data_IF_699445438784
#
_entry.id   IF_699445438784
#
_cell.length_a   1.000
_cell.length_b   1.000
_cell.length_c   1.000
_cell.angle_alpha   90.00
_cell.angle_beta   90.00
_cell.angle_gamma   90.00
#
_symmetry.space_group_name_H-M   'P 1'
#
loop_
_entity.id
_entity.type
_entity.pdbx_description
1 polymer ?
#
# COMPACT_ATOMS: atom_id res chain seq x y z
N UNK A 1 47.19 -15.73 -27.75
CA UNK A 1 45.57 -15.09 -26.72
C UNK A 1 44.80 -16.22 -26.85
N UNK A 2 44.36 -17.23 -26.02
CA UNK A 2 43.11 -18.44 -26.58
C UNK A 2 42.19 -18.20 -26.16
N UNK A 3 41.50 -18.11 -27.45
CA UNK A 3 39.84 -18.19 -27.54
C UNK A 3 39.46 -18.58 -26.38
N UNK A 4 38.45 -17.59 -26.15
CA UNK A 4 37.72 -17.23 -24.56
C UNK A 4 36.86 -18.92 -24.70
N UNK A 5 36.77 -20.06 -24.29
CA UNK A 5 36.57 -21.18 -24.05
C UNK A 5 35.00 -21.30 -24.03
N UNK A 6 34.28 -21.35 -25.16
CA UNK A 6 32.82 -21.57 -24.89
C UNK A 6 32.17 -22.02 -23.74
N UNK A 7 31.03 -21.27 -22.48
CA UNK A 7 30.80 -21.98 -21.36
C UNK A 7 29.21 -21.29 -21.10
N UNK A 8 28.79 -22.27 -20.41
CA UNK A 8 27.34 -21.58 -19.83
C UNK A 8 27.58 -21.09 -19.44
N UNK A 9 28.21 -20.16 -18.52
CA UNK A 9 28.69 -19.03 -17.81
C UNK A 9 28.24 -17.97 -18.83
N UNK A 10 29.37 -18.14 -20.11
CA UNK A 10 29.06 -16.92 -20.88
C UNK A 10 27.64 -16.41 -21.99
N UNK A 11 27.73 -17.83 -22.11
CA UNK A 11 26.06 -17.94 -22.75
C UNK A 11 24.98 -17.16 -21.95
N UNK A 12 24.83 -17.39 -20.35
CA UNK A 12 24.03 -16.44 -19.52
C UNK A 12 24.42 -15.24 -19.37
N UNK A 13 25.58 -14.69 -19.09
CA UNK A 13 26.01 -13.32 -19.11
C UNK A 13 25.68 -12.48 -20.32
N UNK A 14 26.19 -13.32 -21.95
CA UNK A 14 25.45 -12.49 -23.24
C UNK A 14 23.83 -12.55 -23.26
N UNK A 15 22.91 -13.14 -22.29
CA UNK A 15 21.43 -13.18 -22.68
C UNK A 15 21.08 -12.35 -21.65
N UNK A 16 21.51 -11.55 -20.54
CA UNK A 16 21.64 -10.49 -19.59
C UNK A 16 21.20 -9.08 -20.89
N UNK A 17 22.28 -9.23 -21.61
CA UNK A 17 21.70 -8.37 -23.12
C UNK A 17 19.93 -8.33 -23.55
N UNK A 18 19.54 -9.59 -23.60
CA UNK A 18 18.59 -9.56 -24.39
C UNK A 18 17.41 -9.64 -23.30
N UNK A 19 16.39 -7.92 -23.29
CA UNK A 19 15.18 -7.54 -22.54
C UNK A 19 13.85 -8.47 -23.31
N UNK A 20 13.39 -8.26 -22.47
CA UNK A 20 12.00 -8.76 -22.07
C UNK A 20 10.95 -7.53 -22.92
N UNK A 21 10.14 -7.94 -23.94
CA UNK A 21 9.34 -6.62 -24.32
C UNK A 21 8.56 -5.72 -23.58
N UNK A 22 8.87 -4.85 -23.70
CA UNK A 22 7.99 -4.08 -22.51
C UNK A 22 8.35 -3.63 -21.16
N UNK A 23 9.67 -4.47 -20.71
CA UNK A 23 10.05 -3.90 -19.93
C UNK A 23 11.67 -3.45 -19.95
N UNK A 24 11.85 -3.24 -18.98
CA UNK A 24 13.92 -2.39 -18.67
C UNK A 24 15.29 -4.11 -18.41
N UNK A 25 14.30 -5.00 -17.68
CA UNK A 25 14.42 -6.22 -17.65
C UNK A 25 15.18 -7.31 -18.21
N UNK A 26 16.41 -7.97 -18.10
CA UNK A 26 16.39 -8.78 -19.21
C UNK A 26 15.80 -10.30 -18.79
N UNK A 27 16.19 -11.13 -19.87
CA UNK A 27 15.25 -12.74 -19.84
C UNK A 27 16.26 -13.51 -18.36
N UNK A 28 17.09 -13.52 -18.06
CA UNK A 28 18.28 -14.10 -17.16
C UNK A 28 17.34 -13.66 -15.88
N UNK A 29 17.25 -12.06 -15.60
CA UNK A 29 16.58 -11.55 -14.12
C UNK A 29 15.04 -11.98 -14.00
N UNK A 30 14.69 -12.34 -15.49
CA UNK A 30 13.30 -12.45 -14.87
C UNK A 30 13.47 -13.55 -14.95
N UNK A 31 14.14 -14.87 -15.24
CA UNK A 31 13.99 -16.41 -14.92
C UNK A 31 13.66 -17.44 -15.81
N UNK A 32 13.48 -17.01 -16.71
CA UNK A 32 12.93 -17.59 -18.28
C UNK A 32 14.16 -18.33 -18.89
N UNK A 33 15.15 -18.45 -18.42
CA UNK A 33 16.48 -19.22 -18.62
C UNK A 33 16.69 -20.74 -17.42
N UNK A 34 15.96 -21.67 -18.12
CA UNK A 34 15.68 -23.02 -17.14
C UNK A 34 17.10 -23.61 -17.66
N UNK A 35 18.02 -23.93 -18.50
CA UNK A 35 19.14 -24.23 -19.04
C UNK A 35 19.83 -24.00 -19.83
N UNK A 36 21.15 -24.17 -19.87
CA UNK A 36 22.13 -23.91 -20.67
C UNK A 36 22.85 -25.18 -20.80
N UNK A 37 22.99 -26.06 -21.76
CA UNK A 37 24.08 -26.88 -22.17
C UNK A 37 24.84 -26.15 -23.51
N UNK A 38 26.25 -26.62 -23.06
CA UNK A 38 26.77 -26.59 -23.97
C UNK A 38 28.43 -27.42 -24.60
N UNK A 39 28.36 -27.98 -25.93
CA UNK A 39 29.14 -29.19 -26.03
C UNK A 39 30.44 -28.81 -26.61
N UNK A 40 31.40 -29.38 -26.25
CA UNK A 40 33.05 -29.22 -26.67
C UNK A 40 33.48 -28.95 -28.45
N UNK A 41 32.05 -29.54 -28.90
CA UNK A 41 32.41 -29.27 -30.80
C UNK A 41 31.87 -27.85 -31.17
N UNK A 42 30.70 -27.02 -29.66
CA UNK A 42 30.91 -25.77 -30.02
C UNK A 42 29.21 -25.90 -30.32
N UNK A 43 28.61 -27.10 -29.95
CA UNK A 43 27.02 -26.80 -30.19
C UNK A 43 26.41 -26.38 -28.56
N UNK A 44 25.40 -25.16 -28.60
CA UNK A 44 24.88 -24.59 -27.80
C UNK A 44 22.97 -24.92 -27.62
N UNK A 45 22.41 -25.05 -26.75
CA UNK A 45 21.21 -25.35 -26.03
C UNK A 45 20.70 -24.50 -25.20
N UNK A 46 19.62 -23.97 -25.49
CA UNK A 46 18.97 -22.83 -24.41
C UNK A 46 17.74 -23.67 -24.09
N UNK A 47 17.23 -23.79 -22.91
CA UNK A 47 15.86 -23.86 -22.87
C UNK A 47 14.77 -23.07 -22.30
N UNK A 48 14.37 -21.76 -22.78
CA UNK A 48 13.39 -21.07 -21.90
C UNK A 48 12.24 -21.27 -21.68
N UNK A 49 11.92 -20.41 -20.42
CA UNK A 49 10.21 -20.74 -20.15
C UNK A 49 9.55 -19.28 -20.35
N UNK A 50 8.53 -18.63 -21.25
CA UNK A 50 7.93 -17.87 -21.69
C UNK A 50 6.14 -18.36 -21.04
N UNK A 51 5.71 -17.55 -20.15
CA UNK A 51 4.36 -16.95 -19.99
C UNK A 51 4.30 -15.78 -20.33
N UNK A 52 3.28 -15.61 -21.33
CA UNK A 52 2.51 -14.22 -21.68
C UNK A 52 1.32 -15.04 -22.54
N UNK A 53 0.24 -13.65 -22.15
CA UNK A 53 -1.03 -13.80 -22.92
C UNK A 53 -0.44 -13.02 -24.77
N UNK A 54 0.17 -12.53 -24.82
CA UNK A 54 0.80 -11.90 -26.30
C UNK A 54 1.32 -13.06 -27.24
N UNK A 55 0.85 -13.94 -28.50
CA UNK A 55 1.93 -14.78 -28.84
C UNK A 55 3.15 -14.21 -29.28
N UNK A 56 3.67 -12.96 -30.04
CA UNK A 56 4.41 -12.60 -30.38
C UNK A 56 6.24 -12.11 -29.47
N UNK A 57 5.53 -12.44 -27.98
CA UNK A 57 6.59 -12.21 -27.35
C UNK A 57 7.62 -13.46 -27.25
N UNK A 58 7.15 -14.75 -26.98
CA UNK A 58 8.02 -15.47 -27.63
C UNK A 58 9.03 -15.80 -28.68
N UNK A 59 8.09 -15.51 -30.00
CA UNK A 59 8.80 -15.18 -31.33
C UNK A 59 10.00 -13.99 -30.41
N UNK A 60 9.65 -13.11 -30.33
CA UNK A 60 10.47 -12.03 -30.05
C UNK A 60 11.80 -11.92 -29.32
N UNK A 61 11.55 -12.96 -28.15
CA UNK A 61 12.24 -13.52 -27.28
C UNK A 61 13.06 -14.15 -28.07
N UNK A 62 13.06 -15.34 -28.71
CA UNK A 62 13.41 -16.33 -29.75
C UNK A 62 14.49 -15.38 -30.86
N UNK A 63 13.90 -14.61 -31.37
CA UNK A 63 14.90 -13.91 -32.51
C UNK A 63 16.01 -13.26 -31.88
N UNK A 64 15.61 -12.30 -30.83
CA UNK A 64 16.56 -11.99 -29.76
C UNK A 64 17.55 -12.58 -29.10
N UNK A 65 17.17 -13.89 -28.70
CA UNK A 65 18.33 -14.69 -28.20
C UNK A 65 19.43 -15.58 -29.39
N UNK A 66 18.62 -16.06 -30.17
CA UNK A 66 19.34 -16.72 -31.61
C UNK A 66 20.54 -15.62 -32.14
N UNK A 67 20.14 -14.08 -31.93
CA UNK A 67 21.19 -12.88 -32.82
C UNK A 67 22.23 -12.82 -31.63
N UNK A 68 22.01 -12.70 -30.12
CA UNK A 68 23.23 -12.61 -29.49
C UNK A 68 23.72 -13.66 -29.21
N UNK A 69 23.47 -14.95 -29.21
CA UNK A 69 24.63 -16.27 -29.44
C UNK A 69 25.06 -16.43 -30.58
N UNK A 70 24.41 -16.05 -31.80
CA UNK A 70 25.36 -16.55 -32.93
C UNK A 70 26.58 -15.89 -33.00
N UNK A 71 26.66 -14.61 -32.01
CA UNK A 71 27.51 -13.51 -32.46
C UNK A 71 29.08 -14.23 -31.13
N UNK A 72 28.42 -14.73 -30.33
CA UNK A 72 29.69 -15.32 -29.82
C UNK A 72 30.57 -16.33 -30.88
N UNK A 73 32.11 -16.20 -30.39
CA UNK A 73 33.14 -17.20 -30.92
C UNK A 73 33.05 -18.53 -30.51
N UNK A 74 33.16 -19.44 -31.38
CA UNK A 74 32.76 -20.73 -30.93
C UNK A 74 31.50 -20.94 -30.95
N UNK A 75 30.64 -20.59 -31.59
CA UNK A 75 29.21 -21.16 -31.80
C UNK A 75 29.23 -21.89 -33.07
N UNK A 76 29.00 -23.31 -32.83
CA UNK A 76 29.02 -23.79 -34.24
C UNK A 76 27.67 -24.28 -34.72
N UNK A 77 26.67 -25.05 -33.75
CA UNK A 77 25.37 -25.29 -33.85
C UNK A 77 24.93 -24.30 -32.30
N UNK A 78 23.14 -23.88 -32.66
CA UNK A 78 22.31 -23.30 -31.74
C UNK A 78 20.94 -23.67 -31.67
N UNK A 79 20.35 -24.58 -30.85
CA UNK A 79 19.29 -24.93 -30.42
C UNK A 79 18.46 -24.31 -29.60
N UNK A 80 17.25 -23.75 -29.90
CA UNK A 80 16.77 -22.68 -28.53
C UNK A 80 15.69 -23.26 -28.72
N UNK A 81 14.87 -23.79 -27.32
CA UNK A 81 13.68 -24.44 -27.23
C UNK A 81 12.94 -23.30 -26.44
N UNK A 82 12.02 -22.82 -26.30
CA UNK A 82 10.98 -22.20 -25.79
C UNK A 82 9.10 -22.81 -25.54
N UNK A 83 9.32 -23.45 -24.25
CA UNK A 83 8.08 -23.51 -23.96
C UNK A 83 7.39 -22.72 -23.80
N UNK A 84 6.17 -22.29 -24.70
CA UNK A 84 5.27 -21.39 -24.14
C UNK A 84 4.20 -21.96 -23.04
N UNK A 85 3.85 -21.22 -22.50
CA UNK A 85 2.77 -21.11 -21.50
C UNK A 85 1.97 -19.86 -20.86
N UNK A 86 0.50 -20.27 -22.20
CA UNK A 86 -0.34 -19.26 -22.34
C UNK A 86 -0.67 -19.10 -20.26
N UNK A 87 -0.40 -18.45 -19.74
CA UNK A 87 -0.94 -18.51 -18.30
C UNK A 87 -2.26 -18.39 -17.99
N UNK A 88 -2.03 -20.08 -17.43
CA UNK A 88 -3.75 -20.39 -17.39
C UNK A 88 -4.41 -19.52 -16.65
N UNK A 89 -5.69 -19.08 -17.20
CA UNK A 89 -7.00 -18.82 -16.55
C UNK A 89 -7.13 -19.32 -15.77
N UNK A 90 -6.66 -19.64 -14.39
CA UNK A 90 -7.69 -19.81 -12.77
C UNK A 90 -9.13 -19.82 -12.92
N UNK A 91 -9.56 -20.92 -13.66
CA UNK A 91 -10.99 -21.05 -13.88
C UNK A 91 -11.29 -20.34 -12.47
N UNK A 92 -12.14 -19.25 -12.78
CA UNK A 92 -12.96 -18.56 -12.20
C UNK A 92 -13.73 -19.69 -11.19
N UNK A 93 -14.30 -19.91 -9.82
CA UNK A 93 -14.93 -20.86 -9.33
C UNK A 93 -16.28 -20.34 -10.04
N UNK A 94 -16.83 -21.69 -10.65
CA UNK A 94 -17.96 -21.56 -11.27
C UNK A 94 -19.20 -21.80 -9.95
N UNK A 95 -19.96 -20.25 -10.06
CA UNK A 95 -20.49 -20.12 -9.00
C UNK A 95 -20.28 -18.87 -8.07
N UNK A 96 -19.80 -17.71 -8.34
CA UNK A 96 -19.80 -16.30 -8.12
C UNK A 96 -20.80 -15.49 -9.16
N UNK A 97 -21.61 -15.16 -9.03
CA UNK A 97 -22.45 -13.90 -9.13
C UNK A 97 -21.98 -12.91 -9.91
N UNK A 98 -21.90 -12.18 -10.87
CA UNK A 98 -20.96 -11.01 -11.56
C UNK A 98 -22.12 -9.81 -10.64
N UNK A 99 -22.53 -9.78 -9.76
CA UNK A 99 -22.53 -8.66 -8.45
C UNK A 99 -21.43 -8.41 -8.02
N UNK A 100 -21.23 -6.74 -7.60
CA UNK A 100 -20.26 -6.32 -7.37
C UNK A 100 -20.40 -6.31 -5.95
N UNK A 101 -21.23 -6.58 -5.42
CA UNK A 101 -21.76 -7.09 -3.95
C UNK A 101 -21.00 -8.25 -3.40
N UNK A 102 -20.90 -9.16 -3.87
CA UNK A 102 -20.19 -10.36 -4.22
C UNK A 102 -18.93 -10.08 -3.93
N UNK A 103 -17.87 -8.84 -4.10
CA UNK A 103 -16.28 -8.91 -4.26
C UNK A 103 -15.74 -8.68 -3.07
N UNK A 104 -16.68 -8.06 -2.21
CA UNK A 104 -16.51 -8.02 -0.64
C UNK A 104 -15.82 -8.89 -0.42
N UNK A 105 -14.54 -8.80 0.58
CA UNK A 105 -13.92 -10.08 1.40
C UNK A 105 -13.59 -9.82 2.86
N UNK A 106 -14.05 -10.24 3.57
CA UNK A 106 -13.37 -9.62 4.97
C UNK A 106 -12.37 -9.74 5.14
N UNK A 107 -11.77 -9.44 6.05
CA UNK A 107 -9.85 -9.11 6.67
C UNK A 107 -10.24 -10.14 7.58
N UNK A 108 -9.53 -11.16 7.55
CA UNK A 108 -9.52 -12.64 8.59
C UNK A 108 -9.02 -11.80 9.53
N UNK A 109 -9.67 -12.48 11.16
CA UNK A 109 -9.23 -11.52 12.17
C UNK A 109 -9.57 -10.98 12.63
N UNK A 110 -10.44 -9.83 12.00
CA UNK A 110 -10.40 -8.10 12.01
C UNK A 110 -11.83 -7.94 12.30
N UNK A 111 -12.21 -7.87 13.49
CA UNK A 111 -13.49 -6.90 14.06
C UNK A 111 -14.17 -5.99 13.05
N UNK A 112 -13.79 -4.71 13.16
CA UNK A 112 -13.64 -3.31 12.02
C UNK A 112 -12.72 -2.89 10.90
N UNK A 113 -12.81 -3.03 10.18
CA UNK A 113 -12.01 -2.21 9.29
C UNK A 113 -12.19 -0.98 8.96
N UNK A 114 -11.52 -0.40 9.15
CA UNK A 114 -11.93 0.93 8.64
C UNK A 114 -10.89 2.15 8.25
N UNK A 115 -11.70 2.86 6.89
CA UNK A 115 -10.71 3.62 5.93
C UNK A 115 -10.82 5.28 6.48
N UNK A 116 -9.22 5.62 6.56
CA UNK A 116 -8.99 6.24 6.85
C UNK A 116 -9.00 7.74 5.65
N UNK A 117 -9.80 8.39 5.33
CA UNK A 117 -9.49 8.76 3.90
C UNK A 117 -9.35 10.47 3.92
N UNK A 118 -8.77 10.81 2.64
CA UNK A 118 -8.92 11.92 2.85
C UNK A 118 -9.17 12.64 1.13
N UNK A 119 -10.06 13.61 0.46
CA UNK A 119 -9.92 13.99 -0.54
C UNK A 119 -8.58 14.90 -1.44
N UNK A 120 -8.14 15.19 -0.85
CA UNK A 120 -6.38 15.76 -1.52
C UNK A 120 -5.43 14.80 -0.49
N UNK A 121 -4.15 15.47 -1.03
CA UNK A 121 -2.86 15.69 0.17
C UNK A 121 -2.99 16.43 0.90
N UNK A 122 -1.58 16.26 1.91
CA UNK A 122 -1.55 17.53 2.53
C UNK A 122 -2.57 17.95 3.47
N UNK A 123 -4.09 17.00 3.96
CA UNK A 123 -4.48 17.33 4.87
C UNK A 123 -3.93 16.93 6.12
N UNK A 124 -2.93 16.23 6.23
CA UNK A 124 -2.57 15.31 7.51
C UNK A 124 -3.54 13.68 8.16
N UNK A 125 -3.56 12.98 6.34
CA UNK A 125 -4.55 12.17 6.72
C UNK A 125 -3.43 10.64 7.14
N UNK A 126 -2.30 10.77 7.17
CA UNK A 126 -1.71 9.79 7.58
C UNK A 126 -1.05 9.79 9.18
N UNK A 127 -1.09 11.37 9.51
CA UNK A 127 -0.50 11.55 10.77
C UNK A 127 -2.02 10.92 11.28
N UNK A 128 -3.19 11.32 11.26
CA UNK A 128 -4.42 10.89 12.21
C UNK A 128 -4.67 9.20 11.58
N UNK A 129 -4.21 9.09 10.87
CA UNK A 129 -4.38 7.52 10.82
C UNK A 129 -3.26 7.03 12.21
N UNK A 130 -2.00 7.71 12.03
CA UNK A 130 -1.64 7.00 12.87
C UNK A 130 -1.55 6.98 14.37
N UNK A 131 -1.90 8.04 14.35
CA UNK A 131 -2.01 9.23 16.18
C UNK A 131 -3.59 8.15 16.51
N UNK A 132 -4.66 7.96 15.68
CA UNK A 132 -6.12 7.61 15.51
C UNK A 132 -5.58 6.12 16.30
N UNK A 133 -4.65 5.11 15.13
CA UNK A 133 -4.21 3.49 15.89
C UNK A 133 -3.72 3.10 16.88
N UNK A 134 -2.72 4.61 17.53
CA UNK A 134 -2.05 4.68 18.92
C UNK A 134 -2.84 4.76 20.03
N UNK A 135 -4.25 5.91 19.64
CA UNK A 135 -4.99 5.97 20.72
C UNK A 135 -6.00 5.13 20.77
N UNK A 136 -6.24 4.57 19.87
CA UNK A 136 -7.07 2.82 20.16
C UNK A 136 -6.34 1.85 20.80
N UNK A 137 -5.00 2.01 20.31
CA UNK A 137 -4.58 0.58 21.17
C UNK A 137 -4.12 0.89 22.92
N UNK A 138 -4.28 2.15 23.07
CA UNK A 138 -3.88 3.04 24.63
C UNK A 138 -5.30 2.92 25.35
N UNK A 139 -6.45 2.69 24.72
CA UNK A 139 -7.59 2.53 24.80
C UNK A 139 -7.95 0.81 25.43
N UNK A 140 -6.94 0.14 24.75
CA UNK A 140 -6.98 -1.34 25.26
C UNK A 140 -7.32 -2.40 24.17
N UNK A 141 -7.99 -1.70 22.63
CA UNK A 141 -8.54 -2.33 21.67
C UNK A 141 -7.14 -3.03 20.85
N UNK A 142 -7.31 -4.15 20.44
CA UNK A 142 -6.28 -4.81 19.79
C UNK A 142 -6.26 -4.04 18.33
N UNK A 143 -5.15 -3.07 18.17
CA UNK A 143 -5.34 -2.28 16.89
C UNK A 143 -3.69 -2.72 15.86
N UNK A 144 -4.68 -2.33 14.57
CA UNK A 144 -3.86 -2.43 13.36
C UNK A 144 -3.61 -1.20 12.41
N UNK A 145 -2.70 -1.21 11.70
CA UNK A 145 -2.86 -0.22 10.73
C UNK A 145 -1.83 -0.43 9.71
N UNK A 146 -2.74 -0.69 8.44
CA UNK A 146 -2.28 -0.70 6.64
C UNK A 146 -2.35 0.49 6.12
N UNK A 147 -0.79 0.81 6.08
CA UNK A 147 -0.59 1.82 5.10
C UNK A 147 -0.67 1.28 3.13
N UNK A 148 -1.54 1.97 2.69
CA UNK A 148 -2.12 1.73 1.57
C UNK A 148 -1.76 2.59 0.63
N UNK A 149 -1.41 3.58 1.21
CA UNK A 149 -0.31 4.75 0.22
C UNK A 149 1.03 4.27 -0.05
N UNK A 150 1.10 3.26 -1.54
CA UNK A 150 2.38 2.93 -1.91
C UNK A 150 3.22 3.77 -2.82
N UNK A 151 2.94 5.33 -2.71
CA UNK A 151 3.92 6.23 -3.79
C UNK A 151 4.48 6.96 -2.83
N UNK A 152 3.38 7.29 -1.20
CA UNK A 152 4.51 8.17 -0.68
C UNK A 152 3.87 7.11 1.02
N UNK A 153 4.83 6.17 1.29
CA UNK A 153 4.76 5.56 2.67
C UNK A 153 5.19 6.07 3.96
N UNK A 154 4.58 6.12 4.55
CA UNK A 154 5.18 6.96 5.72
C UNK A 154 5.41 6.68 7.44
N UNK A 155 4.41 5.43 7.31
CA UNK A 155 4.73 4.84 8.48
C UNK A 155 5.44 4.07 9.53
N UNK A 156 6.37 3.63 8.72
CA UNK A 156 7.55 3.17 8.71
C UNK A 156 8.79 4.34 9.71
N UNK A 157 8.40 5.85 9.14
CA UNK A 157 9.00 6.85 10.11
C UNK A 157 7.88 7.48 10.87
N UNK A 158 7.07 7.66 11.33
CA UNK A 158 5.94 8.05 12.40
C UNK A 158 5.96 6.94 13.16
N UNK A 159 5.89 5.96 12.65
CA UNK A 159 6.77 4.68 14.27
C UNK A 159 7.88 4.62 14.46
N UNK A 160 9.06 5.25 13.82
CA UNK A 160 10.29 5.08 14.13
C UNK A 160 10.79 3.63 14.10
N UNK A 161 10.00 2.59 12.83
CA UNK A 161 11.06 1.95 12.93
C UNK A 161 11.21 0.93 11.60
N UNK A 162 12.38 0.25 11.45
CA UNK A 162 13.05 0.14 9.85
C UNK A 162 12.54 -1.33 10.21
N UNK A 163 12.39 -2.34 11.32
CA UNK A 163 11.61 -3.89 11.27
C UNK A 163 11.02 -4.00 10.30
N UNK A 164 11.62 -5.27 9.58
CA UNK A 164 10.96 -5.92 7.90
C UNK A 164 9.41 -7.09 8.57
N UNK A 165 8.47 -6.83 8.15
CA UNK A 165 7.36 -7.87 8.44
C UNK A 165 8.29 -9.26 8.17
N UNK A 166 8.14 -10.13 8.68
CA UNK A 166 7.86 -11.87 8.64
C UNK A 166 6.97 -11.99 7.51
N UNK A 167 7.35 -13.68 7.50
CA UNK A 167 6.65 -14.32 6.60
C UNK A 167 5.86 -15.28 7.24
N UNK A 168 4.81 -16.13 7.43
CA UNK A 168 4.31 -17.65 7.83
C UNK A 168 4.85 -18.36 7.12
N UNK A 169 5.07 -19.79 7.50
CA UNK A 169 5.27 -21.06 6.34
C UNK A 169 4.34 -21.01 5.15
N UNK A 170 3.29 -20.41 5.45
CA UNK A 170 1.75 -20.17 4.17
C UNK A 170 2.12 -18.87 3.72
N UNK A 171 3.77 -18.07 3.32
CA UNK A 171 3.55 -17.39 3.05
C UNK A 171 2.68 -16.02 3.04
N UNK A 172 2.32 -15.72 4.67
CA UNK A 172 0.98 -14.94 4.89
C UNK A 172 2.46 -13.27 5.52
N UNK A 173 1.90 -12.18 4.94
CA UNK A 173 3.33 -11.39 6.01
C UNK A 173 2.81 -11.43 7.41
N UNK A 174 3.56 -11.22 8.11
CA UNK A 174 3.37 -11.15 9.96
C UNK A 174 3.90 -9.41 10.09
N UNK A 175 2.89 -8.77 10.51
CA UNK A 175 2.93 -7.54 10.67
C UNK A 175 4.03 -7.21 11.60
N UNK A 176 4.47 -5.81 11.50
CA UNK A 176 5.31 -5.30 13.06
C UNK A 176 4.54 -4.87 13.78
N UNK A 177 5.20 -5.10 15.11
CA UNK A 177 4.53 -4.22 15.75
C UNK A 177 5.73 -3.22 16.85
N UNK A 178 5.00 -2.22 16.31
CA UNK A 178 4.98 -0.75 17.56
C UNK A 178 4.50 0.12 18.20
N UNK A 179 4.83 0.47 19.26
CA UNK A 179 3.63 1.37 20.39
C UNK A 179 2.54 0.94 20.67
N UNK A 180 2.41 -0.84 20.32
CA UNK A 180 1.10 -1.71 20.78
C UNK A 180 0.00 -1.87 19.62
N UNK A 181 0.77 -1.49 18.41
CA UNK A 181 -0.04 -1.13 17.44
C UNK A 181 0.74 -2.42 16.50
N UNK A 182 -0.41 -3.21 15.48
CA UNK A 182 0.45 -4.24 14.63
C UNK A 182 0.54 -3.35 13.24
N UNK A 183 1.64 -2.68 12.56
CA UNK A 183 1.52 -2.07 11.23
C UNK A 183 2.11 -2.94 10.11
N UNK A 184 1.58 -3.32 8.90
CA UNK A 184 1.82 -3.28 7.52
C UNK A 184 2.39 -1.90 6.76
N UNK A 185 3.36 -1.52 5.97
CA UNK A 185 2.94 -0.61 5.09
C UNK A 185 4.75 -0.99 3.83
N UNK A 186 4.65 -0.94 2.92
CA UNK A 186 5.18 -0.53 1.30
C UNK A 186 6.67 -0.30 2.21
N UNK A 187 7.09 0.58 2.71
CA UNK A 187 7.99 1.52 3.40
C UNK A 187 8.41 0.48 4.47
N UNK A 188 7.83 -0.50 4.96
CA UNK A 188 9.09 -1.84 5.84
C UNK A 188 9.58 -2.71 4.59
N UNK A 189 8.97 -2.42 3.48
CA UNK A 189 8.78 -3.93 2.54
C UNK A 189 10.33 -3.72 1.37
N UNK A 190 10.25 -2.25 1.35
CA UNK A 190 11.05 -1.64 0.04
C UNK A 190 12.09 -0.66 0.43
N UNK A 191 13.48 -1.06 0.43
CA UNK A 191 14.49 -0.03 0.78
C UNK A 191 13.96 1.61 0.54
N UNK A 192 13.98 2.52 1.28
CA UNK A 192 14.03 3.81 1.06
C UNK A 192 14.69 4.49 -0.48
N UNK A 193 15.54 4.27 -0.79
CA UNK A 193 16.29 4.82 -1.91
C UNK A 193 16.60 4.08 -3.60
N UNK A 194 15.13 2.94 -3.34
CA UNK A 194 14.45 2.15 -4.30
C UNK A 194 13.37 3.42 -4.71
N UNK A 195 12.98 3.53 -6.03
CA UNK A 195 12.17 4.19 -6.61
C UNK A 195 10.32 3.01 -7.20
N UNK A 196 10.02 3.33 -6.36
CA UNK A 196 8.86 2.55 -6.70
C UNK A 196 7.92 2.71 -7.55
N UNK A 197 8.40 2.59 -9.03
CA UNK A 197 7.70 3.03 -10.06
C UNK A 197 6.90 1.93 -10.19
N UNK A 198 5.91 1.89 -9.52
CA UNK A 198 4.76 0.65 -9.06
C UNK A 198 3.65 1.24 -10.42
N UNK A 199 3.08 0.35 -11.27
CA UNK A 199 2.36 0.71 -12.25
C UNK A 199 0.51 0.78 -11.71
N UNK A 200 -0.07 1.47 -12.07
CA UNK A 200 -1.51 0.96 -11.50
C UNK A 200 -2.47 -0.62 -11.60
N UNK A 201 -1.91 -1.17 -11.86
CA UNK A 201 -2.24 -2.69 -11.98
C UNK A 201 -1.34 -2.97 -11.23
N UNK A 202 -0.23 -3.02 -10.88
CA UNK A 202 0.47 -3.87 -9.90
C UNK A 202 0.19 -2.92 -8.88
N UNK A 203 -0.06 -1.96 -8.29
CA UNK A 203 -0.65 -1.21 -7.08
C UNK A 203 -1.53 -1.98 -6.70
N UNK A 204 -2.54 -2.13 -7.49
CA UNK A 204 -3.92 -3.00 -7.14
C UNK A 204 -3.49 -4.26 -6.62
N UNK A 205 -2.43 -5.15 -7.38
CA UNK A 205 -2.15 -6.45 -7.10
C UNK A 205 -1.49 -6.32 -5.54
N UNK A 206 -0.90 -5.36 -5.20
CA UNK A 206 -0.33 -5.19 -3.61
C UNK A 206 -1.02 -5.00 -3.00
N UNK A 207 -2.09 -3.65 -2.84
CA UNK A 207 -3.23 -3.39 -2.31
C UNK A 207 -3.95 -5.06 -2.14
N UNK A 208 -4.33 -5.80 -2.93
CA UNK A 208 -5.35 -6.81 -2.72
C UNK A 208 -4.36 -7.88 -2.32
N UNK A 209 -3.53 -8.21 -2.13
CA UNK A 209 -2.17 -9.14 -1.53
C UNK A 209 -2.09 -8.59 -0.16
N UNK A 210 -1.98 -7.09 0.35
CA UNK A 210 -2.27 -6.78 2.07
C UNK A 210 -2.72 -7.12 2.52
N UNK A 211 -4.64 -6.92 2.06
CA UNK A 211 -6.11 -7.21 2.60
C UNK A 211 -6.07 -8.75 3.05
N UNK A 212 -5.37 -9.38 1.92
CA UNK A 212 -5.85 -10.99 1.91
C UNK A 212 -4.53 -11.82 2.74
N UNK A 213 -3.46 -11.50 2.50
CA UNK A 213 -2.38 -12.42 2.99
C UNK A 213 -1.23 -12.00 4.02
N UNK A 214 -2.16 -11.29 5.15
CA UNK A 214 -1.25 -10.31 6.21
C UNK A 214 -1.94 -11.51 7.69
N UNK A 215 -1.51 -11.97 8.11
CA UNK A 215 -1.56 -12.97 9.80
C UNK A 215 -1.66 -11.61 10.79
N UNK A 216 -3.03 -10.63 10.92
CA UNK A 216 -3.38 -10.10 11.83
C UNK A 216 -3.31 -10.45 12.79
N UNK A 217 -4.07 -11.77 13.04
CA UNK A 217 -3.94 -12.37 14.68
C UNK A 217 -4.95 -12.00 16.05
N UNK A 218 -6.50 -11.63 15.24
CA UNK A 218 -7.38 -11.07 15.80
C UNK A 218 -7.13 -9.49 16.46
N UNK A 219 -7.56 -8.38 15.88
CA UNK A 219 -7.56 -7.46 16.37
C UNK A 219 -9.53 -6.75 16.20
N UNK A 220 -9.64 -5.79 17.05
CA UNK A 220 -10.58 -5.37 17.29
C UNK A 220 -10.80 -4.16 16.11
N UNK A 221 -9.79 -3.16 15.93
CA UNK A 221 -9.72 -2.29 14.56
C UNK A 221 -8.56 -2.18 13.74
N UNK A 222 -8.70 -2.69 12.51
CA UNK A 222 -8.20 -2.12 11.45
C UNK A 222 -8.06 -1.05 10.86
N UNK A 223 -6.65 0.01 10.92
CA UNK A 223 -6.90 1.40 10.54
C UNK A 223 -6.22 1.42 8.82
N UNK A 224 -7.12 1.32 7.68
CA UNK A 224 -6.52 1.45 6.67
C UNK A 224 -6.12 2.36 6.17
N UNK A 225 -5.23 3.65 5.98
CA UNK A 225 -4.18 4.98 5.64
C UNK A 225 -4.60 4.54 4.26
N UNK A 226 -5.36 5.40 3.59
CA UNK A 226 -6.14 5.24 2.70
C UNK A 226 -5.04 6.09 1.41
N UNK A 227 -4.65 6.04 0.26
CA UNK A 227 -4.51 7.04 -0.81
C UNK A 227 -4.83 8.24 -0.85
N UNK A 228 -3.97 9.66 -1.12
CA UNK A 228 -4.82 10.38 -1.07
C UNK A 228 -5.55 10.48 -2.55
N UNK A 229 -6.74 11.25 -2.51
CA UNK A 229 -7.78 11.92 -3.51
C UNK A 229 -8.34 10.41 -3.79
N UNK A 230 -9.24 10.91 -5.28
CA UNK A 230 -10.20 10.03 -5.43
C UNK A 230 -10.27 8.75 -6.42
N UNK A 231 -8.89 8.30 -6.57
CA UNK A 231 -8.72 7.60 -8.04
C UNK A 231 -9.04 6.18 -7.90
N UNK A 232 -8.51 5.95 -9.42
CA UNK A 232 -8.42 4.15 -9.11
C UNK A 232 -8.69 3.16 -8.08
N UNK A 233 -6.83 3.64 -7.58
CA UNK A 233 -6.76 2.52 -6.36
C UNK A 233 -7.57 2.66 -5.03
N UNK A 234 -8.07 3.64 -4.82
CA UNK A 234 -9.09 3.91 -3.62
C UNK A 234 -10.28 3.29 -3.68
N UNK A 235 -10.99 3.24 -5.35
CA UNK A 235 -12.45 2.74 -5.40
C UNK A 235 -11.65 1.01 -5.68
N UNK A 236 -10.90 0.71 -5.73
CA UNK A 236 -10.52 -0.78 -6.15
C UNK A 236 -10.21 -1.14 -4.26
N UNK A 237 -10.09 -0.45 -3.36
CA UNK A 237 -9.84 -0.64 -1.78
C UNK A 237 -11.04 -1.11 -1.44
N UNK A 238 -11.89 -0.08 -1.56
CA UNK A 238 -13.08 -0.32 -0.95
C UNK A 238 -14.21 -0.99 -2.00
N UNK A 239 -14.19 -1.42 -2.89
CA UNK A 239 -14.97 -2.42 -3.81
C UNK A 239 -14.46 -3.89 -3.43
N UNK A 240 -12.97 -3.75 -2.90
CA UNK A 240 -12.46 -5.39 -2.19
C UNK A 240 -12.74 -5.64 -0.96
N UNK A 241 -12.62 -4.94 -0.12
CA UNK A 241 -12.26 -4.97 1.24
C UNK A 241 -14.14 -4.79 2.24
N UNK A 242 -14.62 -5.50 2.64
CA UNK A 242 -15.65 -5.28 3.52
C UNK A 242 -15.30 -4.07 4.71
N UNK A 243 -15.25 -3.13 4.31
CA UNK A 243 -15.25 -2.23 5.29
C UNK A 243 -16.44 -1.62 6.50
N UNK A 244 -16.29 -1.52 7.43
CA UNK A 244 -17.00 -0.90 9.19
C UNK A 244 -17.50 0.54 8.48
N UNK A 245 -16.59 1.10 7.78
CA UNK A 245 -17.36 2.51 7.83
C UNK A 245 -15.77 2.94 7.12
N UNK A 246 -15.95 4.35 6.73
CA UNK A 246 -14.63 5.20 6.28
C UNK A 246 -14.76 6.90 7.46
N UNK A 247 -13.57 7.15 7.64
CA UNK A 247 -13.94 8.53 8.33
C UNK A 247 -12.70 9.08 7.62
N UNK A 248 -13.27 10.72 7.54
CA UNK A 248 -12.79 11.78 6.08
C UNK A 248 -11.92 12.91 6.67
N UNK A 249 -10.72 12.78 6.52
CA UNK A 249 -9.39 13.66 7.32
C UNK A 249 -9.90 14.85 6.27
N UNK A 250 -10.28 16.41 7.10
CA UNK A 250 -10.12 17.41 5.88
C UNK A 250 -9.25 18.45 7.01
N UNK A 251 -8.87 20.05 6.35
CA UNK A 251 -8.80 20.97 7.36
C UNK A 251 -9.91 22.02 7.03
N UNK A 252 -9.70 22.92 8.29
CA UNK A 252 -10.77 24.14 7.78
C UNK A 252 -11.09 24.85 6.36
N UNK A 253 -10.17 24.72 5.39
CA UNK A 253 -10.34 25.66 4.50
C UNK A 253 -11.16 24.99 3.77
N UNK A 254 -12.17 25.81 2.80
CA UNK A 254 -13.01 25.51 1.77
C UNK A 254 -12.68 24.95 0.57
N UNK A 255 -11.40 24.75 0.28
CA UNK A 255 -10.48 24.31 -0.96
C UNK A 255 -10.38 22.45 -0.54
N UNK A 256 -10.27 22.33 0.78
CA UNK A 256 -9.90 21.27 1.58
C UNK A 256 -11.47 20.59 1.63
N UNK A 257 -12.63 21.26 2.25
CA UNK A 257 -14.13 20.64 1.91
C UNK A 257 -14.53 20.34 1.06
N UNK A 258 -14.04 20.99 -0.30
CA UNK A 258 -14.84 20.86 -1.40
C UNK A 258 -14.26 19.24 -1.77
N UNK A 259 -13.33 19.34 -1.96
CA UNK A 259 -12.36 17.56 -1.61
C UNK A 259 -13.35 16.71 -0.92
N UNK A 260 -13.29 16.69 0.52
CA UNK A 260 -13.99 15.68 1.42
C UNK A 260 -15.14 15.51 0.97
N UNK A 261 -15.94 16.44 0.36
CA UNK A 261 -17.35 15.96 -0.30
C UNK A 261 -17.08 14.78 -1.39
N UNK A 262 -16.39 15.14 -2.30
CA UNK A 262 -15.53 14.04 -3.15
C UNK A 262 -15.45 12.95 -2.59
N UNK A 263 -14.74 12.66 -1.70
CA UNK A 263 -14.20 11.38 -0.89
C UNK A 263 -15.47 10.95 -0.25
N UNK A 264 -16.32 11.30 0.68
CA UNK A 264 -17.90 11.22 0.68
C UNK A 264 -18.43 10.80 -0.33
N UNK A 265 -18.68 11.32 -1.26
CA UNK A 265 -19.60 10.95 -2.06
C UNK A 265 -18.96 9.75 -2.80
N UNK A 266 -17.81 9.44 -2.76
CA UNK A 266 -17.02 7.93 -3.42
C UNK A 266 -17.54 6.75 -2.42
N UNK A 267 -17.49 6.93 -1.29
CA UNK A 267 -17.73 6.02 -0.22
C UNK A 267 -19.65 5.58 -0.77
N UNK A 268 -20.38 6.40 -0.64
CA UNK A 268 -21.47 6.56 -0.18
C UNK A 268 -21.72 6.10 -1.57
N UNK A 269 -21.33 5.79 -2.94
CA UNK A 269 -21.11 5.45 -4.17
C UNK A 269 -21.60 3.87 -3.92
N UNK A 270 -20.28 3.27 -3.22
CA UNK A 270 -20.40 1.81 -2.84
C UNK A 270 -20.69 1.55 -1.44
N UNK A 271 -21.51 2.22 -0.83
CA UNK A 271 -22.68 2.12 0.41
C UNK A 271 -21.51 1.71 0.96
N UNK A 272 -20.86 2.55 1.47
CA UNK A 272 -19.77 2.14 2.50
C UNK A 272 -20.02 3.69 3.91
N UNK A 273 -20.62 3.38 4.44
CA UNK A 273 -20.99 4.04 5.81
C UNK A 273 -20.07 5.15 6.29
N UNK A 274 -20.32 6.37 6.53
CA UNK A 274 -19.63 7.23 6.90
C UNK A 274 -19.58 7.69 8.04
N UNK A 275 -18.30 7.10 8.92
CA UNK A 275 -18.45 7.01 10.45
C UNK A 275 -18.09 8.31 11.14
N UNK A 276 -17.54 9.60 10.67
CA UNK A 276 -17.61 10.80 11.00
C UNK A 276 -16.31 11.69 9.90
N UNK A 277 -16.36 12.56 10.10
CA UNK A 277 -15.26 13.37 9.87
C UNK A 277 -14.34 14.13 11.12
N UNK A 278 -12.80 14.19 10.87
CA UNK A 278 -12.09 14.46 11.63
C UNK A 278 -11.53 15.94 10.72
N UNK A 279 -11.90 17.15 11.34
CA UNK A 279 -11.07 18.39 11.54
C UNK A 279 -9.61 18.03 11.60
N UNK A 280 -8.42 18.35 10.80
CA UNK A 280 -7.30 18.50 11.11
C UNK A 280 -6.55 19.72 11.67
N UNK A 281 -5.71 19.90 11.96
CA UNK A 281 -5.19 21.44 11.95
C UNK A 281 -6.08 23.08 11.84
N UNK A 282 -7.47 21.90 13.11
CA UNK A 282 -8.36 23.11 13.11
C UNK A 282 -8.51 24.48 13.73
N UNK A 283 -7.43 24.47 14.61
CA UNK A 283 -6.87 26.05 15.59
C UNK A 283 -5.28 25.92 15.65
N UNK A 284 -4.38 26.48 15.85
CA UNK A 284 -3.23 26.55 17.08
C UNK A 284 -3.31 27.52 18.54
N UNK A 285 -2.95 26.62 19.56
CA UNK A 285 -2.78 27.51 20.66
C UNK A 285 -1.46 28.18 20.66
N UNK A 286 -1.21 29.16 20.62
CA UNK A 286 0.75 29.85 20.71
C UNK A 286 0.84 29.73 21.93
N UNK A 287 2.40 29.44 22.30
CA UNK A 287 3.42 28.96 22.92
C UNK A 287 3.21 30.19 24.02
N UNK A 288 3.21 30.85 23.55
CA UNK A 288 4.18 32.35 24.05
C UNK A 288 2.94 33.33 24.88
N UNK A 289 1.71 33.50 24.26
CA UNK A 289 0.23 33.96 24.81
C UNK A 289 -0.57 32.96 25.62
N UNK A 290 -0.83 31.80 25.18
CA UNK A 290 -2.01 30.67 25.23
C UNK A 290 -3.25 31.07 24.36
N UNK A 291 -3.17 31.87 23.26
CA UNK A 291 -4.63 32.44 22.72
C UNK A 291 -4.24 31.85 21.29
N UNK A 292 -5.75 31.26 21.00
CA UNK A 292 -6.16 30.46 20.19
C UNK A 292 -6.47 31.22 18.98
N UNK A 293 -5.35 30.64 17.70
CA UNK A 293 -5.48 30.62 16.51
C UNK A 293 -5.92 30.11 15.26
N UNK A 294 -7.05 30.74 14.42
CA UNK A 294 -7.81 29.90 13.43
C UNK A 294 -7.09 30.03 12.01
N UNK A 295 -5.74 29.28 12.25
CA UNK A 295 -4.74 29.86 10.49
C UNK A 295 -5.50 29.39 9.39
N UNK A 296 -6.01 27.89 9.35
CA UNK A 296 -6.63 27.68 8.02
C UNK A 296 -8.13 28.04 8.09
N UNK A 297 -9.09 28.79 9.07
CA UNK A 297 -10.76 29.37 9.28
C UNK A 297 -11.12 28.70 10.28
N UNK A 298 -12.52 28.79 10.80
CA UNK A 298 -12.77 27.96 11.36
C UNK A 298 -14.32 27.59 11.10
N UNK A 299 -14.51 25.81 11.92
CA UNK A 299 -15.93 25.44 11.74
C UNK A 299 -15.88 24.77 10.87
N UNK A 300 -15.01 25.06 10.12
CA UNK A 300 -15.16 24.39 8.34
C UNK A 300 -15.72 22.91 8.17
N UNK A 301 -14.78 21.93 8.92
CA UNK A 301 -15.26 20.68 9.43
C UNK A 301 -16.58 20.35 9.94
N UNK A 302 -17.15 21.13 10.80
CA UNK A 302 -18.29 21.04 11.56
C UNK A 302 -19.61 20.89 10.93
N UNK A 303 -19.72 22.35 9.70
CA UNK A 303 -20.05 23.08 8.84
C UNK A 303 -20.32 21.87 7.75
N UNK A 304 -19.22 20.85 7.81
CA UNK A 304 -19.39 20.56 6.29
C UNK A 304 -20.21 18.68 6.88
N UNK A 305 -19.99 18.54 8.16
CA UNK A 305 -20.55 17.16 8.72
C UNK A 305 -22.16 17.34 8.31
N UNK A 306 -22.53 18.18 9.09
CA UNK A 306 -23.84 19.09 9.28
C UNK A 306 -24.55 19.02 8.04
N UNK A 307 -24.15 19.52 7.18
CA UNK A 307 -24.18 19.49 5.58
C UNK A 307 -24.47 18.07 4.82
N UNK A 308 -23.31 17.22 5.51
CA UNK A 308 -23.67 16.07 5.27
C UNK A 308 -24.58 15.06 5.63
N UNK A 309 -25.13 15.43 6.68
CA UNK A 309 -25.65 14.71 7.49
C UNK A 309 -24.92 13.21 8.25
N UNK A 310 -23.38 13.42 8.83
CA UNK A 310 -22.18 12.93 9.15
C UNK A 310 -21.90 13.12 10.28
N UNK A 311 -21.46 12.39 11.15
CA UNK A 311 -20.78 12.51 12.31
C UNK A 311 -19.67 13.68 12.29
N UNK A 312 -19.38 14.10 13.40
CA UNK A 312 -18.25 14.88 13.83
C UNK A 312 -16.82 14.36 14.66
N UNK A 313 -16.03 13.87 14.35
CA UNK A 313 -15.50 12.42 15.42
C UNK A 313 -14.77 13.29 16.22
N UNK A 314 -14.17 15.21 15.87
CA UNK A 314 -13.12 16.21 16.44
C UNK A 314 -12.69 16.73 16.09
N UNK A 315 -11.99 18.11 16.41
CA UNK A 315 -11.01 18.72 16.06
C UNK A 315 -9.54 18.36 16.55
N UNK A 316 -8.37 18.05 15.36
CA UNK A 316 -6.99 17.93 16.21
C UNK A 316 -6.47 19.11 15.67
N UNK A 317 -5.77 20.12 16.67
CA UNK A 317 -5.22 21.24 16.87
C UNK A 317 -3.89 20.91 15.86
N UNK A 318 -3.41 22.13 15.14
CA UNK A 318 -2.26 21.98 14.72
C UNK A 318 -1.25 22.89 15.81
N UNK A 319 -0.02 22.32 15.74
CA UNK A 319 1.04 21.99 17.04
C UNK A 319 2.55 21.40 16.11
N UNK A 320 3.09 22.39 16.45
CA UNK A 320 4.67 22.10 16.78
C UNK A 320 5.23 20.88 17.03
N UNK A 321 4.60 20.13 18.16
CA UNK A 321 5.13 19.02 18.95
C UNK A 321 5.00 17.29 18.02
N UNK A 322 3.38 17.81 17.50
CA UNK A 322 3.12 16.88 16.81
C UNK A 322 3.76 16.34 15.44
N UNK A 323 4.34 17.55 14.73
CA UNK A 323 5.52 17.34 13.90
C UNK A 323 6.58 16.58 14.37
N UNK A 324 7.15 17.48 15.40
CA UNK A 324 8.54 16.69 15.87
C UNK A 324 8.52 15.43 16.18
N UNK A 325 7.14 14.64 17.14
CA UNK A 325 7.08 13.64 17.15
C UNK A 325 7.04 12.48 15.94
N UNK A 326 6.30 12.69 15.46
CA UNK A 326 5.99 12.46 13.66
C UNK A 326 7.65 12.02 12.98
N UNK A 327 8.27 12.98 12.92
CA UNK A 327 9.32 13.01 12.62
C UNK A 327 10.52 11.74 13.00
N UNK A 328 10.27 11.72 14.55
CA UNK A 328 10.86 11.40 15.43
C UNK A 328 10.34 10.21 15.79
N UNK A 329 9.82 9.53 14.94
CA UNK A 329 8.99 8.08 15.14
C UNK A 329 8.03 7.58 16.43
N UNK A 330 7.87 8.78 17.20
CA UNK A 330 7.07 8.49 18.50
C UNK A 330 5.53 9.47 18.03
N UNK A 331 4.63 8.94 17.85
CA UNK A 331 3.24 9.46 17.58
C UNK A 331 2.87 10.02 19.05
N UNK A 332 2.31 11.24 18.67
CA UNK A 332 1.77 12.79 19.67
C UNK A 332 0.93 11.65 20.78
N UNK A 333 0.13 10.75 20.15
CA UNK A 333 -1.25 10.00 20.84
C UNK A 333 -0.52 9.17 21.82
N UNK A 334 0.91 8.82 21.97
CA UNK A 334 1.52 8.23 23.32
C UNK A 334 1.52 9.15 24.51
N UNK A 335 1.81 9.97 24.56
CA UNK A 335 1.72 11.19 25.23
C UNK A 335 0.60 10.96 26.40
N UNK A 336 0.44 11.59 27.46
CA UNK A 336 -0.45 12.05 28.54
C UNK A 336 -1.03 12.78 28.04
N UNK A 337 -2.65 12.30 27.87
CA UNK A 337 -3.61 13.57 27.26
C UNK A 337 -4.14 14.19 28.55
N UNK A 338 -3.55 14.37 29.78
CA UNK A 338 -3.96 15.01 30.84
C UNK A 338 -2.38 16.17 31.03
N UNK A 339 -1.66 16.27 30.31
CA UNK A 339 -0.62 17.11 29.64
C UNK A 339 -0.59 17.28 28.47
N UNK A 340 -0.69 16.37 27.44
CA UNK A 340 -0.98 16.99 25.58
C UNK A 340 -2.51 17.43 25.47
N UNK A 341 -2.91 18.79 24.82
CA UNK A 341 -4.08 18.35 24.26
C UNK A 341 -4.38 17.91 23.10
N UNK A 342 -2.92 17.72 22.37
CA UNK A 342 -3.08 16.78 20.86
C UNK A 342 -3.20 15.53 20.91
N UNK A 343 -3.00 14.71 21.70
CA UNK A 343 -2.98 13.29 23.14
C UNK A 343 -4.25 13.44 23.52
N UNK A 344 -5.03 14.11 24.35
CA UNK A 344 -6.14 14.02 24.44
C UNK A 344 -7.17 13.98 23.28
N UNK A 345 -7.28 15.19 22.25
CA UNK A 345 -8.04 15.10 21.15
C UNK A 345 -8.07 14.02 20.52
N UNK A 346 -6.71 13.40 20.19
CA UNK A 346 -6.86 12.13 19.75
C UNK A 346 -7.29 10.61 20.53
N UNK A 347 -7.56 10.59 21.96
CA UNK A 347 -7.91 10.12 22.59
C UNK A 347 -9.84 10.04 21.80
N UNK A 348 -9.96 11.37 22.13
CA UNK A 348 -11.53 11.57 22.18
C UNK A 348 -12.38 11.19 20.80
N UNK A 349 -11.26 11.35 19.54
CA UNK A 349 -11.74 10.99 18.55
C UNK A 349 -11.85 9.43 18.52
N UNK A 350 -10.89 8.60 19.10
CA UNK A 350 -10.80 7.69 19.18
C UNK A 350 -11.79 6.81 20.15
N UNK A 351 -12.39 7.22 21.21
CA UNK A 351 -13.35 7.04 22.04
C UNK A 351 -14.75 7.17 21.49
N UNK A 352 -15.00 8.48 20.16
CA UNK A 352 -16.17 8.42 19.98
C UNK A 352 -15.87 7.48 18.64
N UNK A 353 -14.94 7.41 17.64
CA UNK A 353 -14.94 5.89 16.68
C UNK A 353 -15.32 4.78 17.14
N UNK A 354 -14.83 4.44 18.42
CA UNK A 354 -14.86 3.23 18.99
C UNK A 354 -17.12 3.01 19.30
N UNK A 355 -17.55 4.42 19.93
CA UNK A 355 -18.38 4.39 19.95
C UNK A 355 -19.54 4.40 19.33
N UNK A 356 -19.22 4.80 18.04
CA UNK A 356 -20.16 4.68 16.72
C UNK A 356 -19.78 3.10 15.88
N UNK A 357 -18.62 2.80 16.66
CA UNK A 357 -18.36 0.86 16.19
C UNK A 357 -19.45 0.04 16.93
N UNK A 358 -20.23 0.69 18.08
CA UNK A 358 -20.36 -0.26 19.34
C UNK A 358 -19.99 -1.15 19.85
N UNK A 359 -18.97 -0.44 20.27
CA UNK A 359 -17.63 -1.09 21.33
C UNK A 359 -17.87 -0.28 22.48
#
# INVERSE_FOLDING_TARGET
>A
MSEPQLTPALIRAALTTVKYPGFTRDIVSFGLVKNIAVTPEGAVTVDLIVESKNADVPRYIYENVMGVIKELPGVKKLDVNIEHHAPEQKKKPTGVNDDPADWKSSVPGVKHVIAVASGKGGVGKSTVSANLAVALAKLGYRTGLLDLDLYGPSMSLMFGTKERPGCTDKEQFLPVEAHGVKILSMGLLVDEAAPVAVRGPIATRYVQQFLRDVEWGGLDFLILDMPPGTGDIQLTIVQTVDLAGAVVVTTPQEVALIDARKAVGLFQRVNTPILGIIENMSYFVCPSDGLVYHIFGEGGGEREAQKLGVPMLGKIPLDIQTRSCGDDGHPVALEDPGQNRVAAAFEGVAQQLAAVCGE
#
